data_IF_226906460375
#
_entry.id   IF_226906460375
#
_cell.length_a   1.000
_cell.length_b   1.000
_cell.length_c   1.000
_cell.angle_alpha   90.00
_cell.angle_beta   90.00
_cell.angle_gamma   90.00
#
_symmetry.space_group_name_H-M   'P 1'
#
loop_
_entity.id
_entity.type
_entity.pdbx_description
1 polymer ?
#
# COMPACT_ATOMS: atom_id res chain seq x y z
N UNK A 1 -13.92 15.27 12.57
CA UNK A 1 -12.69 15.62 11.75
C UNK A 1 -13.31 17.32 11.21
N UNK A 2 -12.66 18.29 11.71
CA UNK A 2 -12.61 19.74 10.92
C UNK A 2 -11.80 19.63 9.59
N UNK A 3 -11.58 20.79 8.59
CA UNK A 3 -10.68 20.95 8.19
C UNK A 3 -9.43 20.61 7.97
N UNK A 4 -8.67 21.18 9.26
CA UNK A 4 -7.47 21.30 9.58
C UNK A 4 -6.91 19.98 9.99
N UNK A 5 -8.24 18.99 10.66
CA UNK A 5 -7.56 17.69 11.11
C UNK A 5 -7.52 16.57 9.29
N UNK A 6 -8.06 17.26 8.40
CA UNK A 6 -7.56 16.41 7.16
C UNK A 6 -6.30 16.63 6.01
N UNK A 7 -6.01 17.85 6.51
CA UNK A 7 -4.38 19.06 6.30
C UNK A 7 -2.89 17.77 6.44
N UNK A 8 -3.82 16.60 7.74
CA UNK A 8 -2.38 15.60 7.71
C UNK A 8 -2.25 14.45 6.53
N UNK A 9 -3.26 14.63 5.30
CA UNK A 9 -3.00 14.03 4.07
C UNK A 9 -2.19 14.84 3.07
N UNK A 10 -2.44 16.12 3.13
CA UNK A 10 -2.38 16.77 2.52
C UNK A 10 -0.98 17.51 2.45
N UNK A 11 -0.29 17.22 0.97
CA UNK A 11 1.44 17.74 0.89
C UNK A 11 1.16 19.46 -0.09
N UNK A 12 0.97 18.84 -1.17
CA UNK A 12 0.78 20.25 -2.44
C UNK A 12 -0.87 20.06 -2.90
N UNK A 13 -1.25 21.72 -2.90
CA UNK A 13 -2.38 22.05 -3.38
C UNK A 13 -2.26 22.90 -4.53
N UNK A 14 -3.30 22.23 -4.98
CA UNK A 14 -3.88 23.74 -6.16
C UNK A 14 -4.64 24.61 -6.06
N UNK A 15 -5.59 24.71 -5.41
CA UNK A 15 -6.50 25.54 -5.04
C UNK A 15 -7.20 25.57 -3.84
N UNK A 16 -6.86 26.12 -2.36
CA UNK A 16 -7.35 25.45 -0.97
C UNK A 16 -8.84 25.84 -0.71
N UNK A 17 -9.25 26.70 -1.75
CA UNK A 17 -10.60 27.40 -1.16
C UNK A 17 -11.61 26.10 -2.11
N UNK A 18 -11.59 25.37 -2.85
CA UNK A 18 -12.00 24.30 -3.51
C UNK A 18 -11.75 23.31 -3.19
N UNK A 19 -10.74 22.80 -2.55
CA UNK A 19 -10.58 22.01 -1.13
C UNK A 19 -11.26 22.01 0.00
N UNK A 20 -11.36 23.26 0.32
CA UNK A 20 -12.39 23.71 1.86
C UNK A 20 -13.63 23.81 0.98
N UNK A 21 -14.08 23.86 0.20
CA UNK A 21 -15.41 23.72 -0.03
C UNK A 21 -15.95 22.10 -0.13
N UNK A 22 -15.60 21.11 -0.86
CA UNK A 22 -15.05 20.13 -1.04
C UNK A 22 -15.18 19.33 0.07
N UNK A 23 -14.71 19.77 1.43
CA UNK A 23 -14.69 19.38 2.77
C UNK A 23 -15.73 19.83 3.83
N UNK A 24 -16.50 20.70 2.84
CA UNK A 24 -17.70 21.46 3.70
C UNK A 24 -18.85 20.77 3.84
N UNK A 25 -19.36 20.14 2.27
CA UNK A 25 -20.34 19.47 2.21
C UNK A 25 -20.97 18.62 2.98
N UNK A 26 -22.18 19.10 3.20
CA UNK A 26 -23.30 18.66 4.66
C UNK A 26 -23.84 17.56 4.14
N UNK A 27 -24.00 16.91 5.12
CA UNK A 27 -24.87 15.33 4.80
C UNK A 27 -26.46 15.64 4.10
N UNK A 28 -26.50 15.31 3.01
CA UNK A 28 -27.60 15.44 2.52
C UNK A 28 -27.78 16.40 1.00
N UNK A 29 -26.61 17.03 1.10
CA UNK A 29 -26.64 18.17 -0.43
C UNK A 29 -26.02 17.13 -1.05
N UNK A 30 -25.88 17.44 -2.43
CA UNK A 30 -24.90 16.92 -3.23
C UNK A 30 -23.48 16.63 -3.15
N UNK A 31 -23.39 15.77 -3.51
CA UNK A 31 -21.80 15.38 -3.05
C UNK A 31 -20.84 16.07 -4.11
N UNK A 32 -19.84 16.76 -3.01
CA UNK A 32 -18.44 16.87 -3.90
C UNK A 32 -18.18 15.17 -4.18
N UNK A 33 -17.01 15.22 -5.35
CA UNK A 33 -16.46 14.24 -5.86
C UNK A 33 -15.06 14.33 -5.50
N UNK A 34 -13.98 13.38 -5.69
CA UNK A 34 -12.39 13.05 -5.68
C UNK A 34 -12.23 11.96 -6.76
N UNK A 35 -11.55 11.94 -7.08
CA UNK A 35 -10.86 11.05 -8.36
C UNK A 35 -9.42 10.03 -7.76
N UNK A 36 -9.08 9.36 -8.41
CA UNK A 36 -7.70 8.91 -8.25
C UNK A 36 -8.05 8.10 -9.59
N UNK A 37 -6.41 7.91 -10.11
CA UNK A 37 -6.61 6.91 -11.17
C UNK A 37 -5.04 5.49 -10.44
N UNK A 38 -5.57 4.42 -11.65
CA UNK A 38 -4.66 2.91 -11.04
C UNK A 38 -5.20 2.49 -12.46
N UNK A 39 -3.37 2.79 -12.57
CA UNK A 39 -3.12 1.89 -13.68
C UNK A 39 -3.27 0.44 -13.54
N UNK A 40 -3.53 -0.15 -14.65
CA UNK A 40 -3.43 -1.85 -13.98
C UNK A 40 -2.58 -2.54 -14.80
N UNK A 41 -1.07 -2.37 -14.46
CA UNK A 41 -0.16 -2.61 -14.64
C UNK A 41 0.04 -4.32 -14.36
N UNK A 42 -0.36 -4.63 -13.40
CA UNK A 42 -0.42 -5.65 -12.48
C UNK A 42 -1.98 -6.76 -12.46
N UNK A 43 -2.50 -7.54 -11.55
CA UNK A 43 -3.54 -8.60 -11.41
C UNK A 43 -3.02 -8.21 -9.59
N UNK A 44 -2.91 -7.42 -9.30
CA UNK A 44 -3.05 -6.61 -7.73
C UNK A 44 -2.58 -5.27 -7.26
N UNK A 45 -3.32 -4.46 -6.45
CA UNK A 45 -2.86 -3.34 -5.93
C UNK A 45 -1.66 -3.96 -4.80
N UNK A 46 -0.90 -2.88 -4.52
CA UNK A 46 0.19 -3.25 -3.40
C UNK A 46 -0.12 -2.24 -2.50
N UNK A 47 0.80 -2.50 -1.45
CA UNK A 47 0.74 -1.52 0.06
C UNK A 47 0.94 -0.06 -0.16
N UNK A 48 1.66 0.46 -1.44
CA UNK A 48 1.81 1.75 -2.28
C UNK A 48 0.17 2.36 -1.77
N UNK A 49 -0.65 1.54 -2.43
CA UNK A 49 -1.89 2.06 -3.18
C UNK A 49 -3.24 2.25 -2.00
N UNK A 50 -2.45 2.28 -0.92
CA UNK A 50 -3.52 2.08 0.39
C UNK A 50 -3.17 3.66 1.46
N UNK A 51 -2.64 4.20 0.94
CA UNK A 51 -2.69 5.55 1.72
C UNK A 51 -4.12 6.11 0.45
N UNK A 52 -3.49 6.32 -1.14
CA UNK A 52 -4.69 6.95 -1.76
C UNK A 52 -6.42 6.24 -1.27
N UNK A 53 -6.49 5.51 -1.08
CA UNK A 53 -7.45 4.11 -0.64
C UNK A 53 -8.00 5.09 0.54
N UNK A 54 -7.26 5.33 1.57
CA UNK A 54 -7.15 5.90 2.85
C UNK A 54 -8.02 7.43 2.58
N UNK A 55 -7.20 7.67 1.95
CA UNK A 55 -7.76 9.59 1.93
C UNK A 55 -9.17 9.41 0.89
N UNK A 56 -9.50 8.46 0.36
CA UNK A 56 -10.80 8.64 -0.53
C UNK A 56 -11.89 8.02 0.25
N UNK A 57 -11.36 7.17 1.32
CA UNK A 57 -12.37 6.86 2.66
C UNK A 57 -12.65 7.73 3.47
N UNK A 58 -11.63 8.48 3.69
CA UNK A 58 -11.81 9.78 4.54
C UNK A 58 -12.83 10.92 4.01
N UNK A 59 -12.41 10.92 2.62
CA UNK A 59 -13.47 12.12 1.85
C UNK A 59 -14.10 11.18 1.68
N UNK A 60 -14.59 10.15 1.71
CA UNK A 60 -16.36 9.70 1.66
C UNK A 60 -16.63 9.80 3.16
N UNK A 61 -16.33 9.70 4.08
CA UNK A 61 -16.66 10.30 5.58
C UNK A 61 -17.29 11.55 5.39
N UNK A 62 -16.97 12.67 4.64
CA UNK A 62 -17.18 13.63 4.24
C UNK A 62 -18.49 14.07 3.22
N UNK A 63 -19.50 13.31 2.39
CA UNK A 63 -20.22 13.86 1.33
C UNK A 63 -19.28 13.96 0.11
N UNK A 64 -18.24 13.53 0.41
CA UNK A 64 -17.42 13.52 -0.85
C UNK A 64 -16.94 11.97 -1.66
N UNK A 65 -17.64 11.96 -2.72
CA UNK A 65 -17.90 10.81 -3.76
C UNK A 65 -16.34 10.17 -4.47
N UNK A 66 -16.43 9.12 -3.79
CA UNK A 66 -15.27 8.29 -4.30
C UNK A 66 -15.11 7.98 -5.94
N UNK A 67 -14.17 8.69 -6.68
CA UNK A 67 -13.99 7.77 -7.86
C UNK A 67 -12.76 7.11 -8.52
N UNK A 68 -13.29 5.76 -8.87
CA UNK A 68 -12.12 5.14 -9.08
C UNK A 68 -12.05 5.28 -10.52
N UNK A 69 -10.75 5.87 -11.31
CA UNK A 69 -10.52 5.53 -12.77
C UNK A 69 -9.38 4.21 -13.30
N UNK A 70 -9.82 3.43 -13.75
CA UNK A 70 -9.11 2.47 -13.98
C UNK A 70 -8.40 2.92 -15.30
N UNK A 71 -7.44 2.59 -15.19
CA UNK A 71 -6.12 2.75 -16.41
C UNK A 71 -6.42 2.22 -17.81
N UNK A 72 -7.17 1.67 -18.50
CA UNK A 72 -7.46 0.97 -19.45
C UNK A 72 -6.85 1.38 -20.72
N UNK A 73 -6.70 2.73 -21.22
CA UNK A 73 -5.58 3.50 -22.05
C UNK A 73 -4.30 3.55 -21.42
N UNK A 74 -4.66 4.55 -20.20
CA UNK A 74 -3.38 4.92 -19.93
C UNK A 74 -2.75 3.80 -19.83
N UNK A 75 -2.87 2.64 -18.97
CA UNK A 75 -1.47 1.46 -18.64
C UNK A 75 -1.00 0.96 -20.11
N UNK A 76 -1.69 0.89 -21.25
CA UNK A 76 -0.95 0.74 -22.41
C UNK A 76 0.30 1.80 -23.21
N UNK A 77 0.20 3.29 -22.74
CA UNK A 77 0.47 4.21 -22.35
C UNK A 77 2.09 3.93 -21.50
N UNK A 78 1.78 4.20 -20.31
CA UNK A 78 2.45 4.10 -19.09
C UNK A 78 2.78 5.21 -18.61
N UNK A 79 3.05 4.80 -17.63
CA UNK A 79 3.09 6.26 -16.42
C UNK A 79 4.98 6.32 -16.23
N UNK A 80 5.54 7.48 -16.84
CA UNK A 80 7.26 7.64 -16.61
C UNK A 80 7.35 7.82 -15.06
N UNK A 81 6.29 8.22 -14.16
CA UNK A 81 6.55 8.95 -13.07
C UNK A 81 7.26 7.99 -11.78
N UNK A 82 8.32 8.61 -11.34
CA UNK A 82 9.48 7.40 -10.09
C UNK A 82 10.19 6.47 -10.84
N UNK A 83 10.55 6.27 -12.38
CA UNK A 83 10.67 5.36 -13.03
C UNK A 83 12.01 5.99 -13.82
N UNK A 84 13.63 4.75 -13.87
CA UNK A 84 14.30 5.01 -15.01
C UNK A 84 14.30 4.40 -16.07
N UNK A 85 13.59 3.17 -16.42
CA UNK A 85 13.16 2.49 -17.23
C UNK A 85 11.77 2.25 -17.79
N UNK A 86 11.46 2.21 -19.07
CA UNK A 86 10.11 1.94 -19.36
C UNK A 86 9.30 0.79 -18.82
N UNK A 87 7.83 0.82 -18.86
CA UNK A 87 7.37 -0.06 -18.42
C UNK A 87 7.33 -1.33 -19.93
N UNK A 88 7.24 -2.84 -19.55
CA UNK A 88 6.62 -3.44 -20.12
C UNK A 88 5.50 -3.29 -20.75
N UNK A 89 5.28 -3.84 -22.02
CA UNK A 89 4.45 -3.31 -23.22
C UNK A 89 2.89 -4.70 -22.66
N UNK A 90 1.95 -4.54 -22.15
CA UNK A 90 0.93 -5.72 -21.84
C UNK A 90 0.33 -5.86 -23.05
N UNK A 91 -0.42 -6.97 -23.12
CA UNK A 91 -1.22 -7.52 -24.14
C UNK A 91 -3.01 -6.67 -23.99
N UNK A 92 -3.58 -6.68 -24.59
CA UNK A 92 -5.00 -6.51 -24.53
C UNK A 92 -5.45 -7.32 -23.17
N UNK A 93 -5.61 -8.35 -23.64
CA UNK A 93 -6.34 -9.54 -22.59
C UNK A 93 -5.60 -9.57 -20.76
N UNK A 94 -4.21 -9.34 -20.79
CA UNK A 94 -3.35 -9.07 -19.90
C UNK A 94 -4.26 -7.65 -19.16
N UNK A 95 -4.39 -6.83 -20.10
CA UNK A 95 -5.09 -5.33 -19.33
C UNK A 95 -6.10 -5.84 -19.07
N UNK A 96 -7.04 -6.41 -19.35
CA UNK A 96 -8.75 -6.77 -18.98
C UNK A 96 -8.73 -7.95 -17.87
N UNK A 97 -7.70 -8.85 -17.88
CA UNK A 97 -7.98 -9.62 -16.82
C UNK A 97 -7.18 -8.84 -15.57
N UNK A 98 -5.65 -8.17 -15.80
CA UNK A 98 -5.49 -6.96 -14.38
C UNK A 98 -6.81 -5.87 -13.88
N UNK A 99 -7.72 -5.57 -15.00
CA UNK A 99 -8.56 -4.88 -15.09
C UNK A 99 -9.42 -5.48 -13.67
N UNK A 100 -9.84 -6.38 -14.06
CA UNK A 100 -11.22 -7.38 -13.39
C UNK A 100 -11.03 -7.04 -11.57
N UNK A 101 -8.97 -7.78 -12.08
CA UNK A 101 -8.93 -8.58 -10.42
C UNK A 101 -8.66 -7.27 -9.59
N UNK A 102 -8.31 -5.97 -10.11
CA UNK A 102 -8.18 -4.55 -9.36
C UNK A 102 -9.04 -4.07 -8.99
N UNK A 103 -10.34 -3.80 -10.09
CA UNK A 103 -11.38 -3.47 -9.85
C UNK A 103 -12.33 -4.46 -8.59
N UNK A 104 -12.00 -5.76 -8.70
CA UNK A 104 -12.54 -6.56 -7.51
C UNK A 104 -11.91 -5.82 -6.32
N UNK A 105 -10.87 -5.74 -5.98
CA UNK A 105 -9.87 -5.09 -4.78
C UNK A 105 -10.26 -4.42 -4.71
N UNK A 106 -10.71 -2.97 -4.95
CA UNK A 106 -10.90 -1.30 -4.94
C UNK A 106 -12.06 -1.58 -4.40
N UNK A 107 -12.90 -2.11 -5.24
CA UNK A 107 -14.25 -2.56 -4.71
C UNK A 107 -14.55 -2.97 -3.09
N UNK A 108 -13.94 -4.05 -2.87
CA UNK A 108 -14.01 -4.59 -1.35
C UNK A 108 -13.27 -3.62 -0.50
N UNK A 109 -11.94 -3.03 -1.03
CA UNK A 109 -11.09 -2.01 0.02
C UNK A 109 -12.40 -0.80 0.37
N UNK A 110 -12.71 -0.73 -0.76
CA UNK A 110 -13.49 0.67 -0.48
C UNK A 110 -15.38 0.22 -0.24
N UNK A 111 -15.61 -0.59 0.11
CA UNK A 111 -16.62 -1.16 1.11
C UNK A 111 -17.38 -0.34 2.05
N UNK A 112 -18.47 0.22 1.70
CA UNK A 112 -19.24 1.40 2.89
C UNK A 112 -18.97 2.20 2.05
N UNK A 113 -17.95 2.82 1.17
CA UNK A 113 -17.77 4.13 0.44
C UNK A 113 -18.72 4.59 -0.54
N UNK A 114 -19.23 3.43 -1.34
CA UNK A 114 -19.88 3.81 -2.45
C UNK A 114 -18.98 4.10 -3.48
N UNK A 115 -18.40 3.90 -4.24
CA UNK A 115 -17.45 4.13 -5.47
C UNK A 115 -18.03 4.16 -6.58
N UNK A 116 -17.75 4.87 -7.23
CA UNK A 116 -18.49 5.32 -8.76
C UNK A 116 -16.47 4.52 -9.27
N UNK A 117 -16.69 3.31 -10.01
CA UNK A 117 -15.39 2.94 -11.23
C UNK A 117 -15.79 3.02 -12.32
N UNK A 118 -14.58 3.14 -13.26
CA UNK A 118 -14.72 4.24 -14.13
C UNK A 118 -13.32 3.71 -15.27
N UNK A 119 -13.53 3.21 -16.20
CA UNK A 119 -12.19 2.62 -17.26
C UNK A 119 -11.87 4.22 -17.82
N UNK A 120 -10.77 4.57 -18.28
CA UNK A 120 -10.65 5.87 -19.51
C UNK A 120 -10.18 5.74 -20.24
N UNK A 121 -10.14 4.49 -20.77
CA UNK A 121 -10.51 3.77 -22.68
C UNK A 121 -12.05 4.06 -22.79
N UNK A 122 -12.77 4.42 -22.44
CA UNK A 122 -14.47 5.00 -22.54
C UNK A 122 -14.22 6.27 -23.64
N UNK A 123 -13.44 7.18 -22.48
CA UNK A 123 -13.32 8.77 -23.55
C UNK A 123 -11.78 8.85 -23.75
N UNK A 124 -10.94 7.90 -24.02
CA UNK A 124 -9.31 8.48 -24.74
C UNK A 124 -9.23 7.39 -25.80
N UNK A 125 -9.52 5.67 -26.02
CA UNK A 125 -9.89 5.29 -27.24
C UNK A 125 -10.75 5.89 -28.10
N UNK A 126 -11.59 6.45 -28.03
CA UNK A 126 -12.31 7.19 -29.26
C UNK A 126 -11.75 8.74 -29.77
N UNK A 127 -10.45 8.88 -28.93
CA UNK A 127 -9.69 10.77 -29.06
C UNK A 127 -9.36 9.98 -30.85
N UNK A 128 -9.36 10.53 -31.49
CA UNK A 128 -8.66 10.81 -32.87
C UNK A 128 -7.45 11.55 -32.23
N UNK A 129 -6.22 11.28 -33.34
CA UNK A 129 -4.89 11.90 -33.50
C UNK A 129 -5.20 13.19 -34.23
N UNK A 130 -5.89 13.50 -34.44
CA UNK A 130 -6.36 15.00 -35.04
C UNK A 130 -6.93 16.10 -33.99
N UNK A 131 -7.58 15.17 -33.13
CA UNK A 131 -8.30 15.60 -31.87
C UNK A 131 -6.97 16.19 -30.54
N UNK A 132 -6.45 15.09 -30.54
CA UNK A 132 -5.06 14.87 -29.42
C UNK A 132 -4.03 16.11 -29.97
N UNK A 133 -3.61 16.22 -31.21
CA UNK A 133 -2.68 17.23 -31.75
C UNK A 133 -3.51 18.34 -31.82
N UNK A 134 -4.31 18.67 -32.60
CA UNK A 134 -5.12 19.92 -33.39
C UNK A 134 -6.01 20.85 -31.89
N UNK A 135 -6.55 20.01 -31.14
CA UNK A 135 -6.98 20.52 -29.96
C UNK A 135 -6.33 20.59 -28.36
N UNK A 136 -6.08 19.58 -27.77
CA UNK A 136 -5.20 19.65 -27.00
C UNK A 136 -3.91 19.76 -26.93
N UNK A 137 -2.96 19.34 -27.35
CA UNK A 137 -1.66 19.41 -28.02
C UNK A 137 -1.48 21.37 -27.88
N UNK A 138 -2.04 21.99 -28.53
CA UNK A 138 -2.04 23.29 -28.81
C UNK A 138 -2.31 24.08 -27.58
N UNK A 139 -3.20 23.54 -26.52
CA UNK A 139 -3.21 24.49 -25.31
C UNK A 139 -1.75 23.67 -24.10
N UNK A 140 -1.00 22.77 -24.75
CA UNK A 140 0.03 21.73 -23.60
C UNK A 140 1.23 22.44 -23.86
N UNK A 141 2.03 23.22 -23.30
CA UNK A 141 3.17 23.98 -23.56
C UNK A 141 4.15 22.68 -22.76
N UNK A 142 5.41 22.56 -24.13
CA UNK A 142 6.51 21.92 -24.21
C UNK A 142 7.38 21.97 -23.06
N UNK A 143 7.53 23.41 -23.07
CA UNK A 143 8.86 23.80 -21.78
C UNK A 143 8.03 23.12 -20.54
N UNK A 144 6.59 23.14 -20.01
CA UNK A 144 6.26 22.93 -18.66
C UNK A 144 6.49 21.21 -18.68
N UNK A 145 6.44 20.70 -19.57
CA UNK A 145 6.10 19.37 -19.47
C UNK A 145 7.54 18.79 -19.28
N UNK A 146 8.34 19.62 -20.38
CA UNK A 146 10.24 19.35 -20.16
C UNK A 146 11.23 19.94 -18.88
N UNK A 147 9.91 20.85 -18.01
CA UNK A 147 10.12 21.30 -17.14
C UNK A 147 9.81 20.41 -15.47
N UNK A 148 9.12 19.45 -15.87
CA UNK A 148 8.78 18.27 -14.72
C UNK A 148 9.78 17.39 -14.70
N UNK A 149 9.48 17.24 -12.82
CA UNK A 149 10.52 16.49 -12.52
C UNK A 149 10.90 15.20 -12.93
N UNK A 150 9.65 14.38 -13.43
CA UNK A 150 9.27 12.82 -14.02
C UNK A 150 9.87 12.99 -15.59
N UNK A 151 9.71 14.06 -15.87
CA UNK A 151 10.34 14.20 -17.82
C UNK A 151 12.28 14.00 -17.79
N UNK A 152 12.54 14.71 -16.66
CA UNK A 152 14.03 15.31 -16.24
C UNK A 152 14.62 14.10 -15.77
N UNK A 153 14.19 13.46 -15.10
CA UNK A 153 14.78 12.22 -14.66
C UNK A 153 14.83 10.94 -16.07
N UNK A 154 13.95 10.77 -16.50
CA UNK A 154 13.74 10.15 -17.75
C UNK A 154 15.01 10.53 -18.55
N UNK A 155 14.83 11.77 -19.03
CA UNK A 155 15.83 12.11 -19.97
C UNK A 155 17.19 12.10 -19.80
N UNK A 156 17.61 12.10 -18.61
CA UNK A 156 18.76 12.26 -17.71
C UNK A 156 19.48 10.77 -17.83
N UNK A 157 18.16 9.78 -17.84
CA UNK A 157 18.80 8.08 -17.63
C UNK A 157 18.50 7.52 -19.10
N UNK A 158 17.69 6.94 -19.40
CA UNK A 158 17.79 6.22 -20.52
C UNK A 158 17.06 6.55 -21.80
N UNK A 159 16.80 8.09 -21.57
CA UNK A 159 15.68 8.69 -22.60
C UNK A 159 14.38 8.37 -21.98
N UNK A 160 13.36 8.94 -22.70
CA UNK A 160 11.67 8.70 -22.91
C UNK A 160 11.18 8.33 -24.45
N UNK A 161 10.33 7.97 -24.47
CA UNK A 161 9.42 7.71 -25.55
C UNK A 161 8.42 8.87 -25.68
N UNK A 162 7.83 8.77 -26.80
CA UNK A 162 6.91 10.25 -27.12
C UNK A 162 5.80 9.39 -26.60
N UNK A 163 5.13 8.05 -26.50
CA UNK A 163 4.06 7.36 -25.81
C UNK A 163 4.32 8.11 -24.18
N UNK A 164 5.29 7.57 -23.77
CA UNK A 164 5.83 7.89 -22.54
C UNK A 164 5.76 9.16 -21.92
N UNK A 165 5.77 10.39 -22.74
CA UNK A 165 5.62 11.84 -22.92
C UNK A 165 4.40 12.25 -22.72
N UNK A 166 3.59 11.43 -23.72
CA UNK A 166 1.60 11.87 -23.99
C UNK A 166 1.46 11.78 -22.92
N UNK A 167 2.22 10.55 -21.75
CA UNK A 167 1.35 10.40 -20.58
C UNK A 167 0.92 11.33 -19.31
N UNK A 168 1.41 12.65 -19.45
CA UNK A 168 0.88 13.64 -18.25
C UNK A 168 -0.48 14.13 -18.98
N UNK A 169 -0.31 14.82 -20.49
CA UNK A 169 -1.54 14.42 -21.40
C UNK A 169 -3.16 13.85 -21.27
N UNK A 170 -2.91 12.88 -21.50
CA UNK A 170 -3.75 12.17 -21.62
C UNK A 170 -4.28 11.72 -20.00
N UNK A 171 -3.58 11.65 -18.36
CA UNK A 171 -4.08 12.12 -17.59
C UNK A 171 -5.16 13.20 -17.23
N UNK A 172 -4.16 14.87 -17.84
CA UNK A 172 -4.72 15.61 -17.77
C UNK A 172 -6.10 15.82 -18.32
N UNK A 173 -6.16 15.16 -19.82
CA UNK A 173 -7.42 14.89 -20.34
C UNK A 173 -8.52 14.03 -19.57
N UNK A 174 -8.23 13.17 -19.01
CA UNK A 174 -8.52 12.51 -17.75
C UNK A 174 -9.89 13.37 -17.21
N UNK A 175 -8.87 14.59 -16.14
CA UNK A 175 -9.41 15.07 -15.29
C UNK A 175 -10.08 16.41 -15.34
N UNK A 176 -9.91 16.41 -17.07
CA UNK A 176 -10.47 17.57 -17.55
C UNK A 176 -12.61 16.58 -17.90
N UNK A 177 -12.01 15.91 -18.63
CA UNK A 177 -13.11 14.88 -18.99
C UNK A 177 -14.15 14.71 -17.85
N UNK A 178 -13.97 14.11 -16.76
CA UNK A 178 -14.36 13.65 -15.49
C UNK A 178 -14.83 14.97 -15.03
N UNK A 179 -14.32 16.80 -15.03
CA UNK A 179 -14.60 17.53 -14.30
C UNK A 179 -16.01 18.01 -15.07
N UNK A 180 -15.98 17.71 -16.02
CA UNK A 180 -17.27 18.28 -17.22
C UNK A 180 -18.21 17.00 -16.64
N UNK A 181 -17.91 15.98 -16.62
CA UNK A 181 -19.50 14.76 -16.22
C UNK A 181 -19.64 15.06 -14.70
N UNK A 182 -18.47 15.86 -13.54
CA UNK A 182 -19.22 16.16 -12.55
C UNK A 182 -20.02 17.08 -12.45
N UNK A 183 -19.42 18.13 -13.06
CA UNK A 183 -20.25 19.65 -13.52
C UNK A 183 -21.87 19.63 -13.83
N UNK A 184 -21.81 18.39 -14.92
CA UNK A 184 -22.79 18.57 -15.45
C UNK A 184 -24.17 17.79 -14.15
N UNK A 185 -23.62 16.98 -13.17
CA UNK A 185 -24.67 16.48 -11.59
C UNK A 185 -24.66 17.33 -11.20
N UNK A 186 -23.89 19.07 -11.35
CA UNK A 186 -24.51 19.71 -10.15
C UNK A 186 -23.74 19.24 -9.11
N UNK A 187 -22.08 18.62 -9.09
CA UNK A 187 -21.42 18.90 -8.11
C UNK A 187 -21.06 19.70 -7.96
N UNK A 188 -20.40 20.49 -6.19
CA UNK A 188 -19.87 21.55 -5.70
C UNK A 188 -18.63 21.82 -5.96
N UNK A 189 -17.87 20.77 -6.09
CA UNK A 189 -16.21 20.64 -6.14
C UNK A 189 -16.16 19.29 -6.93
N UNK A 190 -15.17 18.98 -7.95
CA UNK A 190 -14.70 18.20 -8.04
C UNK A 190 -12.81 18.53 -7.77
N UNK A 191 -12.48 17.24 -7.11
CA UNK A 191 -11.14 17.16 -7.04
C UNK A 191 -10.29 15.65 -7.34
N UNK A 192 -9.02 15.94 -7.74
CA UNK A 192 -8.08 14.87 -8.36
C UNK A 192 -6.98 14.49 -6.89
N UNK A 193 -6.91 13.46 -6.05
CA UNK A 193 -6.29 12.68 -5.52
C UNK A 193 -4.99 11.77 -6.18
N UNK A 194 -3.37 11.98 -5.65
CA UNK A 194 -2.71 11.39 -5.99
C UNK A 194 -1.54 11.21 -4.89
N UNK A 195 -0.37 10.09 -5.47
CA UNK A 195 0.93 10.38 -4.20
C UNK A 195 1.76 11.97 -4.77
N UNK A 196 2.66 12.51 -3.87
CA UNK A 196 2.68 13.73 -4.51
C UNK A 196 3.93 13.45 -6.00
N UNK A 197 4.38 12.21 -5.88
CA UNK A 197 5.04 11.93 -7.32
C UNK A 197 4.48 12.34 -8.56
N UNK A 198 2.95 12.12 -8.14
CA UNK A 198 2.07 13.01 -9.69
C UNK A 198 1.60 14.41 -9.58
N UNK A 199 1.89 15.10 -8.80
CA UNK A 199 2.29 16.60 -8.78
C UNK A 199 2.52 17.23 -10.16
N UNK A 200 2.95 16.73 -10.71
CA UNK A 200 3.07 17.46 -12.24
C UNK A 200 2.28 16.91 -13.03
N UNK A 201 1.84 15.52 -13.35
CA UNK A 201 0.78 15.46 -13.97
C UNK A 201 -0.53 15.89 -14.10
N UNK A 202 -0.85 15.74 -12.63
CA UNK A 202 -1.51 16.79 -12.02
C UNK A 202 -2.02 18.04 -12.15
N UNK A 203 -1.00 18.90 -12.32
CA UNK A 203 -1.08 20.34 -12.42
C UNK A 203 -0.99 20.69 -14.31
N UNK A 204 -0.67 19.38 -15.04
CA UNK A 204 -1.00 19.81 -16.42
C UNK A 204 -2.59 19.33 -16.44
N UNK A 205 -3.30 18.95 -15.41
CA UNK A 205 -4.27 18.64 -15.62
C UNK A 205 -5.14 19.80 -15.57
N UNK A 206 -5.05 20.39 -14.23
CA UNK A 206 -5.18 22.09 -13.59
C UNK A 206 -5.35 23.09 -15.05
N UNK A 207 -4.09 22.89 -15.88
CA UNK A 207 -3.71 23.55 -16.74
C UNK A 207 -4.33 23.46 -17.97
N UNK A 208 -4.72 22.35 -18.54
CA UNK A 208 -5.23 21.77 -19.24
C UNK A 208 -6.76 22.65 -19.53
N UNK A 209 -7.67 22.19 -17.98
CA UNK A 209 -8.96 22.97 -17.59
C UNK A 209 -9.07 24.61 -17.62
N UNK A 210 -7.85 25.13 -16.97
CA UNK A 210 -7.57 25.81 -17.29
C UNK A 210 -8.14 26.76 -18.54
N UNK A 211 -6.90 26.44 -19.64
CA UNK A 211 -7.30 26.65 -20.99
C UNK A 211 -8.54 26.51 -21.85
N UNK A 212 -9.11 25.29 -21.56
CA UNK A 212 -9.70 24.56 -22.63
C UNK A 212 -11.35 24.63 -22.01
N UNK A 213 -11.18 24.69 -20.75
CA UNK A 213 -12.71 24.72 -20.13
C UNK A 213 -12.47 25.82 -19.20
N UNK A 214 -12.47 27.07 -19.14
CA UNK A 214 -12.01 28.22 -18.26
C UNK A 214 -13.44 28.43 -17.21
N UNK A 215 -14.60 27.78 -17.63
CA UNK A 215 -15.59 27.97 -16.65
C UNK A 215 -15.91 27.05 -16.16
N UNK A 216 -14.52 26.05 -15.52
CA UNK A 216 -14.48 24.58 -14.58
C UNK A 216 -13.59 25.13 -13.71
N UNK A 217 -12.38 26.52 -14.38
CA UNK A 217 -11.17 26.59 -13.35
C UNK A 217 -12.02 26.79 -11.83
N UNK A 218 -12.45 27.28 -11.23
CA UNK A 218 -13.48 27.69 -10.18
C UNK A 218 -14.32 26.80 -9.56
N UNK A 219 -13.66 25.34 -9.96
CA UNK A 219 -14.69 24.10 -9.77
C UNK A 219 -13.70 23.03 -9.49
N UNK A 220 -13.11 22.78 -9.82
CA UNK A 220 -11.28 21.67 -9.72
C UNK A 220 -10.16 21.79 -9.24
N UNK A 221 -10.16 21.07 -8.40
CA UNK A 221 -8.49 21.49 -7.80
C UNK A 221 -7.78 19.87 -7.98
N UNK A 222 -6.33 19.63 -7.44
CA UNK A 222 -5.69 18.68 -7.27
C UNK A 222 -5.14 18.84 -6.04
N UNK A 223 -4.95 17.77 -5.10
CA UNK A 223 -3.92 17.46 -4.21
C UNK A 223 -3.41 16.63 -3.90
N UNK A 224 -1.63 16.50 -3.48
CA UNK A 224 -1.45 14.95 -3.10
C UNK A 224 -1.36 14.86 -1.63
N UNK A 225 -0.84 13.89 -1.86
CA UNK A 225 -0.77 12.97 0.05
C UNK A 225 0.43 12.55 -0.48
N UNK A 226 1.48 12.47 1.18
CA UNK A 226 2.79 11.96 0.98
C UNK A 226 3.24 10.81 0.61
N UNK A 227 4.32 10.50 -0.15
CA UNK A 227 4.70 9.17 -0.33
C UNK A 227 4.49 8.12 1.17
N UNK A 228 4.70 6.82 1.20
CA UNK A 228 4.68 6.35 1.80
C UNK A 228 5.86 5.82 1.68
N UNK A 229 7.45 6.46 2.28
CA UNK A 229 8.57 6.28 2.19
C UNK A 229 9.05 5.56 2.80
N UNK A 230 10.22 4.93 3.55
CA UNK A 230 11.17 3.73 4.48
C UNK A 230 12.26 5.49 4.37
N UNK A 231 12.33 5.21 6.01
CA UNK A 231 13.39 5.61 6.20
C UNK A 231 15.10 5.91 5.63
N UNK A 232 15.15 4.69 4.53
CA UNK A 232 16.05 5.24 3.22
C UNK A 232 15.60 6.22 2.07
N UNK A 233 14.55 6.87 2.38
CA UNK A 233 13.84 7.47 1.27
C UNK A 233 13.63 6.31 0.43
N UNK A 234 13.39 5.25 0.14
CA UNK A 234 12.87 4.34 -1.07
C UNK A 234 11.49 4.27 -0.65
N UNK A 235 10.49 4.24 -1.63
CA UNK A 235 8.68 3.44 -2.17
C UNK A 235 8.58 2.78 -0.92
N UNK A 236 7.80 2.77 0.20
CA UNK A 236 7.02 1.61 0.73
C UNK A 236 6.40 0.87 -0.40
N UNK A 237 6.63 -0.34 0.10
CA UNK A 237 5.79 -1.30 -0.59
C UNK A 237 6.33 -2.44 -1.14
N UNK A 238 7.76 -2.79 -0.93
CA UNK A 238 8.71 -3.86 -1.11
C UNK A 238 9.02 -4.30 0.72
N UNK A 239 9.28 -5.40 0.63
CA UNK A 239 9.61 -6.71 1.52
C UNK A 239 11.52 -5.49 1.73
N UNK A 240 12.32 -6.02 3.23
CA UNK A 240 13.65 -5.46 3.42
C UNK A 240 14.30 -6.33 1.95
N UNK A 241 13.86 -7.78 1.47
CA UNK A 241 14.63 -7.83 0.75
C UNK A 241 13.96 -8.01 -0.74
N UNK A 242 13.18 -6.95 -1.05
CA UNK A 242 13.31 -6.07 -2.21
C UNK A 242 11.80 -6.73 -3.07
N UNK A 243 11.18 -7.47 -2.34
CA UNK A 243 9.97 -8.11 -3.03
C UNK A 243 9.01 -6.87 -2.70
N UNK A 244 7.82 -6.60 -3.65
CA UNK A 244 6.63 -6.12 -3.44
C UNK A 244 5.66 -6.50 -2.74
N UNK A 245 5.13 -6.13 -1.73
CA UNK A 245 3.53 -6.56 -0.74
C UNK A 245 2.47 -6.27 -1.43
N UNK A 246 2.12 -7.43 -2.05
CA UNK A 246 0.69 -7.29 -2.59
C UNK A 246 -0.46 -7.31 -2.00
N UNK A 247 -1.13 -6.71 -2.38
CA UNK A 247 -2.80 -6.44 -1.57
C UNK A 247 -3.74 -7.96 -1.79
N UNK A 248 -3.36 -8.95 -2.60
CA UNK A 248 -3.76 -10.22 -3.24
C UNK A 248 -2.74 -11.32 -2.03
N UNK A 249 -3.68 -11.92 -1.70
CA UNK A 249 -3.31 -13.48 -0.56
C UNK A 249 -2.49 -14.49 -1.28
N UNK A 250 -2.92 -14.62 -2.74
CA UNK A 250 -1.94 -15.53 -3.26
C UNK A 250 -0.51 -15.24 -3.54
N UNK A 251 -0.23 -13.82 -3.71
CA UNK A 251 0.65 -13.12 -3.89
C UNK A 251 2.00 -12.66 -2.76
N UNK A 252 1.00 -12.18 -1.37
CA UNK A 252 1.89 -12.32 -0.38
C UNK A 252 0.34 -12.56 1.05
N UNK A 253 0.85 -13.66 1.49
CA UNK A 253 0.48 -14.38 2.66
C UNK A 253 -0.33 -13.17 3.49
N UNK A 254 -0.92 -13.87 4.35
CA UNK A 254 -2.12 -13.47 5.11
C UNK A 254 -0.54 -12.85 6.70
N UNK A 255 -0.17 -13.87 7.04
CA UNK A 255 1.21 -13.99 7.64
C UNK A 255 1.92 -12.85 7.49
N UNK A 256 2.60 -13.05 6.06
CA UNK A 256 3.52 -12.05 5.69
C UNK A 256 3.45 -10.40 5.45
N UNK A 257 1.90 -10.54 4.82
CA UNK A 257 1.37 -8.98 5.20
C UNK A 257 1.29 -8.46 6.50
N UNK A 258 0.59 -9.34 7.72
CA UNK A 258 0.95 -8.64 8.71
C UNK A 258 2.15 -8.57 9.29
N UNK A 259 3.36 -9.46 9.29
CA UNK A 259 4.34 -8.91 9.19
C UNK A 259 5.51 -8.23 8.76
N UNK A 260 4.98 -7.53 7.70
CA UNK A 260 5.54 -6.44 6.69
C UNK A 260 5.40 -5.17 7.87
N UNK A 261 3.71 -4.75 8.25
CA UNK A 261 3.53 -3.62 9.15
C UNK A 261 4.23 -4.15 10.35
N UNK A 262 4.30 -5.33 11.16
CA UNK A 262 4.63 -5.32 12.13
C UNK A 262 6.65 -5.18 12.04
N UNK A 263 7.19 -5.22 11.90
CA UNK A 263 8.04 -5.36 11.27
C UNK A 263 9.06 -3.96 10.96
N UNK A 264 8.05 -3.01 10.41
CA UNK A 264 8.62 -1.78 9.51
C UNK A 264 9.52 -0.87 11.53
N UNK A 265 10.50 -0.01 11.07
CA UNK A 265 11.34 0.62 11.91
C UNK A 265 10.46 1.66 12.65
N UNK A 266 10.99 2.33 13.65
CA UNK A 266 9.93 2.73 14.94
C UNK A 266 9.74 4.03 14.04
N UNK A 267 10.22 4.73 12.86
CA UNK A 267 9.92 6.57 12.96
C UNK A 267 8.94 5.80 11.52
N UNK A 268 9.40 4.46 10.52
CA UNK A 268 8.13 4.51 9.71
C UNK A 268 6.67 4.07 10.15
N UNK A 269 7.23 3.18 11.30
CA UNK A 269 5.74 2.61 12.42
C UNK A 269 5.28 3.85 12.59
N UNK A 270 5.59 4.95 12.95
CA UNK A 270 4.98 5.93 13.91
C UNK A 270 4.46 6.94 12.61
N UNK A 271 5.21 7.42 11.39
CA UNK A 271 4.71 7.94 10.52
C UNK A 271 3.00 7.39 9.86
N UNK A 272 3.35 5.57 10.04
CA UNK A 272 1.99 5.04 8.77
C UNK A 272 1.17 5.07 10.30
N UNK A 273 0.99 5.18 11.49
CA UNK A 273 0.57 5.08 12.68
C UNK A 273 -0.59 6.50 12.36
N UNK A 274 0.55 7.59 12.41
CA UNK A 274 -0.26 9.01 12.33
C UNK A 274 -1.37 8.63 11.01
N UNK A 275 -0.92 8.41 9.96
CA UNK A 275 -1.47 8.77 8.40
C UNK A 275 -3.06 6.99 8.19
N UNK A 276 -3.24 5.89 9.03
CA UNK A 276 -3.85 5.24 8.83
C UNK A 276 -4.70 4.80 10.67
N UNK A 277 -4.16 5.39 11.90
CA UNK A 277 -4.83 5.64 12.97
C UNK A 277 -5.58 6.37 13.40
N UNK A 278 -6.66 6.85 13.76
CA UNK A 278 -7.79 7.37 13.44
C UNK A 278 -7.96 7.85 15.12
N UNK A 279 -7.33 7.83 15.86
CA UNK A 279 -7.18 7.45 17.63
C UNK A 279 -6.31 8.45 18.02
N UNK A 280 -5.49 8.33 17.51
CA UNK A 280 -4.05 8.61 18.22
C UNK A 280 -4.02 10.53 17.67
N UNK A 281 -3.90 11.24 18.83
CA UNK A 281 -3.52 12.86 18.30
C UNK A 281 -2.27 12.76 18.25
N UNK A 282 -1.32 13.04 17.28
CA UNK A 282 0.36 13.25 17.01
C UNK A 282 0.85 13.74 18.28
N UNK A 283 0.26 14.34 19.23
CA UNK A 283 0.98 14.93 20.27
C UNK A 283 1.52 14.00 21.49
N UNK A 284 1.07 12.91 21.49
CA UNK A 284 1.88 11.56 22.82
C UNK A 284 2.48 10.71 22.10
N UNK A 285 2.96 11.22 20.69
CA UNK A 285 3.78 10.38 20.12
C UNK A 285 5.73 10.83 19.95
N UNK A 286 5.27 12.37 20.46
CA UNK A 286 6.06 12.86 20.77
C UNK A 286 7.00 12.98 22.06
N UNK A 287 6.68 12.46 23.07
CA UNK A 287 7.21 12.64 24.33
C UNK A 287 8.61 12.00 24.22
N UNK A 288 10.02 12.31 24.87
CA UNK A 288 10.98 11.60 24.50
C UNK A 288 11.08 10.35 25.27
N UNK A 289 10.13 10.23 26.31
CA UNK A 289 10.16 9.03 27.50
C UNK A 289 9.20 7.94 26.75
N UNK A 290 8.88 7.49 25.76
CA UNK A 290 7.89 7.03 25.18
C UNK A 290 8.74 5.56 25.21
N UNK A 291 8.76 4.42 26.72
CA UNK A 291 9.21 2.96 26.38
C UNK A 291 9.08 2.24 25.07
N UNK A 292 10.33 1.36 25.30
CA UNK A 292 10.19 0.48 23.84
C UNK A 292 8.97 -0.04 24.01
N UNK A 293 8.15 -0.29 24.79
CA UNK A 293 6.92 -1.41 25.00
C UNK A 293 5.84 -0.42 24.56
N UNK A 294 6.09 0.85 24.60
CA UNK A 294 4.72 1.53 23.47
C UNK A 294 4.92 1.43 21.70
N UNK A 295 6.25 1.59 21.11
CA UNK A 295 6.10 1.55 20.12
C UNK A 295 6.01 -0.07 19.36
N UNK A 296 6.17 -1.41 20.00
CA UNK A 296 6.19 -2.53 19.90
C UNK A 296 4.15 -2.77 19.87
N UNK A 297 3.45 -1.90 21.13
CA UNK A 297 1.96 -1.66 20.75
C UNK A 297 1.57 -1.06 19.61
N UNK A 298 2.23 -0.20 19.58
CA UNK A 298 2.01 0.75 17.95
C UNK A 298 1.83 0.18 16.84
N UNK A 299 2.86 -0.78 16.52
CA UNK A 299 3.68 -1.70 15.59
C UNK A 299 2.32 -3.20 15.33
N UNK A 300 2.11 -3.35 16.18
CA UNK A 300 0.91 -4.51 16.56
C UNK A 300 -0.51 -3.90 16.33
N UNK A 301 -0.85 -2.70 16.95
CA UNK A 301 -2.02 -1.82 16.47
C UNK A 301 -2.28 -2.10 14.94
N UNK A 302 -1.03 -1.07 14.57
CA UNK A 302 -1.01 -0.74 13.33
C UNK A 302 -1.08 -2.07 12.03
N UNK A 303 -0.29 -3.26 12.41
CA UNK A 303 -0.47 -4.61 12.03
C UNK A 303 -1.33 -4.59 11.75
N UNK A 304 -2.35 -5.34 12.60
CA UNK A 304 -3.71 -5.38 12.61
C UNK A 304 -4.82 -4.86 12.21
N UNK A 305 -4.36 -3.04 12.43
CA UNK A 305 -5.49 -2.38 11.56
C UNK A 305 -5.41 -2.41 10.14
N UNK A 306 -4.56 -2.55 9.72
CA UNK A 306 -3.61 -2.98 7.98
C UNK A 306 -4.24 -4.32 7.54
N UNK A 307 -3.99 -5.31 8.13
CA UNK A 307 -4.54 -6.87 7.94
C UNK A 307 -6.51 -6.75 7.79
N UNK A 308 -6.77 -6.37 9.12
CA UNK A 308 -8.35 -6.31 8.92
C UNK A 308 -9.02 -5.58 7.94
N UNK A 309 -8.58 -4.33 7.81
CA UNK A 309 -8.78 -3.20 6.14
C UNK A 309 -8.63 -4.13 4.77
N UNK A 310 -7.49 -4.64 4.83
CA UNK A 310 -7.00 -6.20 3.82
C UNK A 310 -7.85 -6.96 3.46
N UNK A 311 -7.53 -7.91 4.63
CA UNK A 311 -7.62 -9.44 4.39
C UNK A 311 -8.66 -9.83 5.51
N UNK A 312 -9.27 -9.26 6.33
CA UNK A 312 -10.31 -9.55 6.84
C UNK A 312 -10.14 -9.52 8.44
N UNK A 313 -10.81 -9.47 9.38
CA UNK A 313 -10.51 -9.81 11.17
C UNK A 313 -9.96 -11.05 11.23
N UNK A 314 -11.01 -12.14 10.69
CA UNK A 314 -10.35 -13.44 11.01
C UNK A 314 -8.49 -13.72 10.76
N UNK A 315 -8.23 -13.16 9.26
CA UNK A 315 -6.99 -13.61 9.48
C UNK A 315 -5.99 -12.47 9.94
N UNK A 316 -6.59 -11.31 10.04
CA UNK A 316 -5.38 -10.65 11.05
C UNK A 316 -5.02 -11.10 12.30
N UNK A 317 -6.57 -11.69 13.33
CA UNK A 317 -6.01 -11.85 14.25
C UNK A 317 -5.10 -13.62 13.83
N UNK A 318 -5.41 -14.75 13.34
CA UNK A 318 -4.71 -15.59 13.51
C UNK A 318 -3.17 -15.37 12.74
N UNK A 319 -3.17 -14.16 11.66
CA UNK A 319 -1.63 -13.65 11.40
C UNK A 319 -1.21 -13.11 12.71
N UNK A 320 -1.40 -12.39 13.50
CA UNK A 320 -0.96 -12.07 14.89
C UNK A 320 -0.59 -13.37 16.31
N UNK A 321 -1.41 -14.35 16.12
CA UNK A 321 -1.14 -15.24 16.68
C UNK A 321 -0.23 -16.25 16.30
N UNK A 322 -0.22 -16.74 14.99
CA UNK A 322 1.35 -16.71 13.93
C UNK A 322 2.57 -15.86 14.57
N UNK A 323 2.29 -15.04 14.77
CA UNK A 323 3.84 -13.64 14.62
C UNK A 323 4.00 -13.85 16.22
N UNK A 324 3.54 -13.92 16.91
CA UNK A 324 2.85 -14.30 18.59
C UNK A 324 4.14 -15.35 18.87
N UNK A 325 3.23 -16.77 18.23
CA UNK A 325 4.08 -18.05 18.26
C UNK A 325 5.40 -17.82 17.44
N UNK A 326 5.66 -17.40 16.62
CA UNK A 326 7.05 -17.82 16.49
C UNK A 326 8.13 -16.86 17.14
N UNK A 327 7.87 -15.89 18.02
CA UNK A 327 8.75 -15.36 19.19
C UNK A 327 8.33 -16.03 20.25
N UNK A 328 7.68 -17.33 20.36
CA UNK A 328 7.85 -18.41 21.56
C UNK A 328 6.76 -18.28 22.92
N UNK A 329 5.78 -17.71 22.42
CA UNK A 329 4.80 -17.84 23.28
C UNK A 329 3.20 -18.41 23.50
N UNK A 330 2.73 -19.11 22.26
CA UNK A 330 1.63 -19.36 21.87
C UNK A 330 1.38 -20.12 20.82
N UNK A 331 2.19 -21.19 20.23
CA UNK A 331 1.90 -21.88 19.19
C UNK A 331 0.58 -23.64 19.76
N UNK A 332 0.38 -24.24 18.40
CA UNK A 332 -0.02 -25.51 18.92
C UNK A 332 1.32 -26.16 18.63
N UNK A 333 1.00 -27.06 19.82
CA UNK A 333 1.96 -27.95 20.53
C UNK A 333 2.22 -28.85 19.61
N UNK A 334 3.42 -29.56 19.10
CA UNK A 334 3.77 -30.55 18.42
C UNK A 334 3.93 -31.75 19.24
N UNK A 335 2.68 -32.79 18.95
CA UNK A 335 2.95 -33.98 19.86
C UNK A 335 4.06 -34.59 19.49
N UNK A 336 4.69 -35.02 20.50
CA UNK A 336 5.99 -35.97 20.24
C UNK A 336 6.42 -37.02 21.43
N UNK A 337 6.78 -37.87 21.37
CA UNK A 337 7.11 -39.46 21.74
C UNK A 337 8.57 -38.91 21.84
N UNK A 338 8.61 -39.17 23.71
CA UNK A 338 9.61 -38.82 24.47
C UNK A 338 11.35 -39.88 23.38
N UNK A 339 10.77 -40.83 23.33
CA UNK A 339 12.12 -41.57 22.35
C UNK A 339 12.30 -40.90 21.73
N UNK A 340 11.75 -40.18 20.50
CA UNK A 340 11.97 -39.23 19.61
C UNK A 340 12.33 -37.53 20.17
N UNK A 341 12.56 -37.38 20.90
CA UNK A 341 13.03 -36.08 22.07
C UNK A 341 14.49 -36.81 22.57
N UNK A 342 14.69 -37.77 22.94
CA UNK A 342 15.58 -38.59 23.94
C UNK A 342 17.04 -39.04 22.54
N UNK A 343 15.97 -40.17 21.67
CA UNK A 343 16.67 -40.60 20.87
C UNK A 343 17.32 -40.40 19.44
N UNK A 344 16.58 -39.71 18.92
CA UNK A 344 16.60 -39.34 17.67
C UNK A 344 15.96 -37.47 17.22
N UNK A 345 16.60 -36.99 18.60
CA UNK A 345 16.46 -35.25 18.39
C UNK A 345 16.97 -34.78 17.45
N UNK A 346 17.81 -35.52 16.84
CA UNK A 346 18.09 -34.41 15.59
C UNK A 346 17.40 -34.45 14.35
N UNK A 347 16.89 -35.70 14.17
CA UNK A 347 15.47 -36.13 13.59
C UNK A 347 14.44 -34.96 13.46
N UNK A 348 14.15 -35.11 15.17
CA UNK A 348 12.70 -34.37 15.63
C UNK A 348 12.71 -32.83 15.11
N UNK A 349 14.37 -32.40 14.79
CA UNK A 349 14.43 -30.66 14.69
C UNK A 349 14.39 -30.71 13.27
N UNK A 350 15.01 -31.40 12.62
CA UNK A 350 14.66 -31.51 11.38
C UNK A 350 13.07 -31.45 10.70
N UNK A 351 12.26 -32.25 10.99
CA UNK A 351 11.06 -32.53 10.72
C UNK A 351 10.48 -31.25 11.51
N UNK A 352 10.27 -30.80 12.39
CA UNK A 352 10.07 -29.40 12.46
C UNK A 352 10.61 -27.98 12.12
N UNK A 353 11.51 -28.79 10.96
CA UNK A 353 12.05 -27.46 10.36
C UNK A 353 12.72 -26.42 11.15
N UNK A 354 13.22 -26.35 11.89
CA UNK A 354 14.22 -25.79 12.84
C UNK A 354 15.57 -26.32 12.15
N UNK A 355 15.98 -27.13 11.44
CA UNK A 355 17.29 -26.98 10.75
C UNK A 355 17.23 -28.37 8.99
N UNK A 356 17.88 -27.39 8.40
CA UNK A 356 17.94 -28.48 7.33
C UNK A 356 18.29 -29.67 7.58
N UNK A 357 19.54 -30.12 7.77
CA UNK A 357 19.97 -31.31 8.12
C UNK A 357 20.29 -32.15 9.57
N UNK A 358 20.53 -33.58 9.14
CA UNK A 358 21.05 -33.65 10.74
C UNK A 358 22.71 -33.52 11.19
N UNK A 359 23.13 -33.21 10.15
CA UNK A 359 24.25 -32.41 11.05
C UNK A 359 24.51 -31.09 11.12
N UNK A 360 23.76 -30.02 10.53
CA UNK A 360 23.24 -29.23 10.73
C UNK A 360 22.95 -28.54 12.56
N UNK A 361 22.32 -30.13 12.51
CA UNK A 361 21.63 -29.63 14.41
C UNK A 361 22.51 -30.29 15.27
N UNK A 362 23.52 -31.35 14.90
CA UNK A 362 24.78 -31.42 15.37
C UNK A 362 25.82 -30.66 15.57
N UNK A 363 25.85 -30.03 14.50
CA UNK A 363 26.60 -28.37 14.98
C UNK A 363 26.30 -27.57 15.83
N UNK A 364 24.85 -27.13 15.53
CA UNK A 364 24.22 -26.09 16.13
C UNK A 364 24.20 -26.41 18.23
N UNK A 365 23.96 -27.99 18.04
CA UNK A 365 23.87 -28.47 19.40
C UNK A 365 25.38 -28.44 20.09
N UNK A 366 26.16 -28.55 19.47
CA UNK A 366 27.67 -28.16 19.84
C UNK A 366 28.05 -26.91 20.23
N UNK A 367 27.31 -25.86 19.54
CA UNK A 367 27.38 -24.31 19.61
C UNK A 367 26.22 -23.65 20.55
N UNK A 368 25.43 -24.71 21.50
CA UNK A 368 24.43 -24.35 22.33
C UNK A 368 23.44 -23.41 21.69
N UNK A 369 23.43 -24.00 20.40
CA UNK A 369 22.59 -22.77 19.27
C UNK A 369 20.93 -23.68 19.49
N UNK A 370 20.53 -24.51 19.91
CA UNK A 370 19.48 -25.36 20.11
C UNK A 370 19.11 -25.21 21.34
N UNK A 371 18.13 -24.85 22.54
CA UNK A 371 17.42 -24.96 23.48
C UNK A 371 16.34 -25.43 23.90
N UNK A 372 15.86 -26.26 25.07
CA UNK A 372 14.63 -26.37 25.57
C UNK A 372 14.33 -25.72 26.30
N UNK A 373 13.28 -25.08 26.48
CA UNK A 373 12.99 -23.65 27.82
C UNK A 373 14.06 -23.09 28.05
N UNK A 374 14.94 -22.27 27.14
CA UNK A 374 16.06 -21.77 27.30
C UNK A 374 17.42 -22.04 27.97
N UNK A 375 17.24 -23.41 28.09
CA UNK A 375 18.55 -24.32 28.29
C UNK A 375 19.04 -25.32 27.53
N UNK A 376 20.49 -25.09 26.97
CA UNK A 376 20.97 -26.16 25.82
C UNK A 376 20.19 -27.62 26.40
N UNK A 377 20.29 -27.77 24.94
CA UNK A 377 19.09 -29.14 24.25
C UNK A 377 20.30 -30.31 24.68
N UNK A 378 20.93 -30.44 26.21
CA UNK A 378 21.69 -31.62 26.07
C UNK A 378 21.26 -32.86 26.36
N UNK A 379 21.50 -33.85 26.83
CA UNK A 379 20.73 -35.46 26.69
C UNK A 379 20.01 -35.43 28.27
N UNK A 380 20.37 -34.69 29.12
CA UNK A 380 20.33 -34.54 30.43
C UNK A 380 18.76 -33.93 30.47
N UNK A 381 19.09 -32.55 30.13
CA UNK A 381 17.80 -31.82 29.83
C UNK A 381 16.65 -32.11 28.96
N UNK A 382 16.90 -32.74 27.37
CA UNK A 382 15.83 -33.70 26.62
C UNK A 382 15.27 -34.92 28.09
N UNK A 383 15.82 -35.46 28.55
CA UNK A 383 15.35 -36.58 29.61
C UNK A 383 14.55 -36.30 30.32
N UNK A 384 15.16 -34.77 30.71
CA UNK A 384 14.27 -33.99 32.29
C UNK A 384 12.65 -33.99 31.50
N UNK A 385 13.01 -33.19 30.46
CA UNK A 385 12.07 -32.62 29.62
C UNK A 385 9.93 -33.75 29.73
N UNK A 386 9.37 -32.35 30.69
CA UNK A 386 7.98 -33.25 30.76
C UNK A 386 6.50 -32.26 30.08
N UNK A 387 5.54 -32.15 30.09
CA UNK A 387 4.61 -31.75 29.46
C UNK A 387 5.17 -31.24 28.19
N UNK A 388 4.83 -29.71 28.36
CA UNK A 388 4.43 -29.06 27.13
C UNK A 388 5.77 -27.88 27.53
N UNK A 389 6.55 -27.54 26.36
CA UNK A 389 8.26 -27.45 26.60
C UNK A 389 8.47 -26.65 25.14
N UNK A 390 9.08 -25.92 24.92
CA UNK A 390 9.73 -24.52 23.65
C UNK A 390 11.10 -24.95 23.77
N UNK A 391 11.18 -26.16 22.16
CA UNK A 391 12.49 -25.82 21.51
C UNK A 391 12.84 -25.25 20.28
N UNK A 392 14.13 -24.40 21.00
CA UNK A 392 14.20 -23.33 20.29
C UNK A 392 16.04 -23.39 19.50
N UNK A 393 15.78 -23.10 18.61
CA UNK A 393 16.91 -22.37 17.16
C UNK A 393 17.24 -20.75 17.07
N UNK A 394 18.10 -20.61 17.95
CA UNK A 394 18.77 -18.94 18.52
C UNK A 394 17.40 -18.41 18.66
N UNK A 395 17.76 -16.41 18.90
CA UNK A 395 16.27 -15.83 19.32
C UNK A 395 15.33 -16.08 17.99
N UNK A 396 14.89 -16.71 16.98
CA UNK A 396 13.90 -16.21 16.26
C UNK A 396 13.14 -17.60 15.80
N UNK A 397 13.55 -18.57 16.27
CA UNK A 397 13.06 -19.81 15.63
C UNK A 397 12.33 -21.09 16.91
N UNK A 398 11.31 -20.71 17.33
CA UNK A 398 10.76 -21.43 18.63
C UNK A 398 9.40 -22.92 18.11
N UNK A 399 9.63 -23.69 18.56
CA UNK A 399 8.76 -24.90 18.68
C UNK A 399 8.14 -25.31 20.07
N UNK A 400 6.68 -25.52 20.09
CA UNK A 400 6.29 -26.06 21.53
C UNK A 400 5.88 -27.57 21.16
N UNK A 401 6.71 -28.00 22.38
CA UNK A 401 6.47 -29.43 22.28
C UNK A 401 5.36 -30.17 23.58
N UNK A 402 4.66 -30.73 22.50
CA UNK A 402 3.77 -31.74 23.92
C UNK A 402 4.38 -33.02 23.98
N UNK A 403 5.10 -33.52 25.47
CA UNK A 403 5.74 -34.56 25.39
C UNK A 403 4.58 -35.51 26.11
N UNK A 404 4.26 -36.84 25.37
CA UNK A 404 4.00 -37.97 25.63
C UNK A 404 4.64 -39.60 26.15
N UNK A 405 4.63 -40.08 26.73
CA UNK A 405 5.62 -41.22 26.91
C UNK A 405 5.56 -42.34 26.18
#
# INVERSE_FOLDING_TARGET
MTVSSFRIFMKDVSHEDIVARALSVTPGAPPAACYAGFDVTADSLHVGHLLTLHVLRKLSERNVLPVLVLGGATTAVGDPTGRTQSRPVLSEDDIAANMEAIQAQLLRLMKGCKPVVLDNAEWVTPLTLMELITGIGRQVSMSSLLASQAVKTRLDSDGMTLTEFLYPIIQGFDFMTLAERMHRMDCPAFLQVGGSDQWGNMLAGTELIRKMRPDLEGFCAAFTHPLLLTKDGRKMGKTAGGATVWLDREKTSDLDFYQFWRNLNDCDARAMADMFLDEMPAHHINEPNSTACDINALKTRLALRMTTWVRGEEAAILSRELAENRTGSAGPAFDVVRAQLVDDFPALVVDLDLAATRSEVRRLMAQNGITLDGQPATTEVRRAARGTVTLSRGKKRHQRLCIHE
#
